data_IF_784952425958
#
_entry.id   IF_784952425958
#
_cell.length_a   1.000
_cell.length_b   1.000
_cell.length_c   1.000
_cell.angle_alpha   90.00
_cell.angle_beta   90.00
_cell.angle_gamma   90.00
#
_symmetry.space_group_name_H-M   'P 1'
#
loop_
_entity.id
_entity.type
_entity.pdbx_description
1 polymer ?
#
# COMPACT_ATOMS: atom_id res chain seq x y z
N UNK A 1 13.25 -0.04 -2.62
CA UNK A 1 11.62 0.46 -2.38
C UNK A 1 11.62 2.04 -2.09
N UNK A 2 11.49 2.01 -0.83
CA UNK A 2 11.73 3.17 0.01
C UNK A 2 12.38 4.42 -0.46
N UNK A 3 13.71 4.22 -0.99
CA UNK A 3 14.31 5.41 -1.96
C UNK A 3 13.48 5.37 -3.31
N UNK A 4 13.54 4.46 -3.91
CA UNK A 4 12.49 4.46 -4.99
C UNK A 4 10.92 5.20 -5.08
N UNK A 5 10.34 4.64 -3.84
CA UNK A 5 9.23 5.64 -3.49
C UNK A 5 9.33 7.07 -3.39
N UNK A 6 10.56 7.38 -2.91
CA UNK A 6 10.80 8.80 -3.23
C UNK A 6 11.36 9.50 -4.03
N UNK A 7 11.44 8.60 -4.64
CA UNK A 7 11.48 9.06 -6.41
C UNK A 7 10.47 8.85 -7.56
N UNK A 8 9.63 8.63 -6.75
CA UNK A 8 8.69 7.65 -7.80
C UNK A 8 7.12 8.99 -7.75
N UNK A 9 7.75 10.25 -7.85
CA UNK A 9 6.64 11.25 -8.42
C UNK A 9 6.76 11.27 -9.85
N UNK A 10 8.40 11.17 -10.64
CA UNK A 10 8.07 10.51 -11.54
C UNK A 10 7.50 9.70 -12.55
N UNK A 11 7.20 8.73 -11.38
CA UNK A 11 6.27 7.67 -12.20
C UNK A 11 4.99 8.08 -12.23
N UNK A 12 4.63 8.70 -11.59
CA UNK A 12 3.23 9.08 -10.90
C UNK A 12 2.50 10.29 -11.95
N UNK A 13 4.16 11.03 -12.79
CA UNK A 13 3.11 12.18 -13.65
C UNK A 13 2.52 11.70 -14.91
N UNK A 14 1.25 12.44 -15.43
CA UNK A 14 0.65 12.26 -16.56
C UNK A 14 1.04 12.70 -17.52
N UNK A 15 0.35 12.20 -18.55
CA UNK A 15 0.93 12.69 -19.99
C UNK A 15 -0.56 13.80 -20.68
N UNK A 16 -0.14 14.49 -21.42
CA UNK A 16 -1.14 15.60 -22.10
C UNK A 16 -0.52 15.34 -24.04
N UNK A 17 -1.73 15.13 -24.62
CA UNK A 17 -1.43 14.45 -26.26
C UNK A 17 -2.39 15.43 -26.80
N UNK A 18 -1.58 17.02 -27.32
CA UNK A 18 -2.51 18.23 -28.06
C UNK A 18 -2.72 17.87 -29.83
N UNK A 19 -4.42 18.48 -30.28
CA UNK A 19 -4.54 18.25 -31.27
C UNK A 19 -4.43 16.44 -31.69
N UNK A 20 -5.14 15.27 -31.36
CA UNK A 20 -5.26 13.99 -31.67
C UNK A 20 -6.44 14.07 -32.36
N UNK A 21 -7.46 15.01 -31.84
CA UNK A 21 -8.57 15.52 -33.22
C UNK A 21 -9.07 16.97 -33.14
N UNK A 22 -9.13 17.57 -34.34
CA UNK A 22 -9.75 19.02 -34.23
C UNK A 22 -10.16 19.48 -32.96
N UNK A 23 -9.99 20.63 -32.52
CA UNK A 23 -10.06 20.68 -31.35
C UNK A 23 -10.27 20.52 -29.89
N UNK A 24 -9.38 18.67 -29.96
CA UNK A 24 -9.55 18.29 -28.98
C UNK A 24 -7.91 17.82 -28.24
N UNK A 25 -8.13 17.97 -27.09
CA UNK A 25 -7.01 17.60 -26.16
C UNK A 25 -7.11 16.40 -25.63
N UNK A 26 -6.53 15.75 -25.41
CA UNK A 26 -6.14 14.20 -24.55
C UNK A 26 -5.27 13.91 -23.32
N UNK A 27 -6.07 14.09 -22.19
CA UNK A 27 -5.23 13.41 -20.54
C UNK A 27 -5.18 12.61 -20.41
N UNK A 28 -3.97 11.94 -20.01
CA UNK A 28 -3.83 10.99 -18.97
C UNK A 28 -3.39 11.17 -17.68
N UNK A 29 -3.99 10.50 -16.42
CA UNK A 29 -3.69 11.09 -15.38
C UNK A 29 -3.57 9.58 -14.24
N UNK A 30 -2.50 9.30 -13.53
CA UNK A 30 -2.78 8.03 -12.68
C UNK A 30 -3.24 9.21 -11.45
N UNK A 31 -4.19 8.49 -10.87
CA UNK A 31 -5.61 8.82 -9.44
C UNK A 31 -4.96 7.76 -8.37
N UNK A 32 -5.42 7.87 -7.24
CA UNK A 32 -5.06 6.72 -5.85
C UNK A 32 -6.64 6.55 -6.37
N UNK A 33 -6.40 4.54 -5.66
CA UNK A 33 -7.19 4.08 -5.79
C UNK A 33 -8.36 4.33 -4.33
N UNK A 34 -7.35 4.73 -3.16
CA UNK A 34 -8.16 5.00 -1.52
C UNK A 34 -7.54 3.72 -0.78
N UNK A 35 -8.21 3.53 -0.77
CA UNK A 35 -7.91 2.49 1.01
C UNK A 35 -7.20 0.86 0.06
N UNK A 36 -5.84 0.86 0.23
CA UNK A 36 -5.46 -0.66 -0.07
C UNK A 36 -4.82 -1.46 1.29
N UNK A 37 -4.82 -2.74 1.24
CA UNK A 37 -4.73 -3.89 1.52
C UNK A 37 -3.11 -4.44 1.95
N UNK A 38 -2.48 -4.88 2.79
CA UNK A 38 -1.33 -5.61 2.75
C UNK A 38 -1.42 -6.72 3.58
N UNK A 39 -0.92 -7.77 3.38
CA UNK A 39 -0.66 -9.38 4.14
C UNK A 39 0.62 -9.74 4.26
N UNK A 40 1.68 -9.57 5.17
CA UNK A 40 2.44 -9.89 5.35
C UNK A 40 3.20 -11.12 6.00
N UNK A 41 4.42 -11.75 5.52
CA UNK A 41 4.43 -13.46 6.29
C UNK A 41 5.35 -13.27 7.43
N UNK A 42 6.06 -14.03 8.41
CA UNK A 42 6.84 -13.93 9.13
C UNK A 42 8.21 -13.87 9.18
N UNK A 43 8.62 -14.33 7.75
CA UNK A 43 9.94 -14.38 7.66
C UNK A 43 10.98 -13.19 7.07
N UNK A 44 10.21 -12.62 6.62
CA UNK A 44 10.61 -10.90 5.96
C UNK A 44 9.84 -9.33 6.79
N UNK A 45 9.01 -9.89 8.06
CA UNK A 45 8.16 -8.76 8.20
C UNK A 45 8.56 -7.27 7.85
N UNK A 46 9.35 -6.58 8.05
CA UNK A 46 10.26 -5.32 7.30
C UNK A 46 10.23 -5.54 6.00
N UNK A 47 11.02 -6.01 5.40
CA UNK A 47 10.90 -6.42 3.94
C UNK A 47 9.27 -6.31 3.18
N UNK A 48 8.70 -7.21 3.19
CA UNK A 48 7.74 -6.98 2.84
C UNK A 48 6.50 -6.38 2.92
N UNK A 49 7.04 -5.13 4.28
CA UNK A 49 5.89 -4.18 4.32
C UNK A 49 6.20 -3.08 3.57
N UNK A 50 7.65 -2.93 3.73
CA UNK A 50 8.57 -1.34 2.69
C UNK A 50 7.96 -1.47 1.13
N UNK A 51 8.09 -2.91 1.08
CA UNK A 51 7.39 -3.26 -0.27
C UNK A 51 6.30 -2.50 -0.97
N UNK A 52 5.27 -2.49 -0.03
CA UNK A 52 3.81 -2.01 -0.31
C UNK A 52 3.40 -0.63 0.98
N UNK A 53 3.83 -0.33 1.62
CA UNK A 53 3.72 0.94 2.17
C UNK A 53 4.22 1.95 1.63
N UNK A 54 5.14 2.34 1.08
CA UNK A 54 6.17 3.42 0.73
C UNK A 54 4.95 3.82 -0.68
N UNK A 55 5.01 3.05 -1.09
CA UNK A 55 4.37 3.02 -2.49
C UNK A 55 2.96 3.31 -2.75
N UNK A 56 2.19 2.49 -1.73
CA UNK A 56 0.96 3.06 -1.76
C UNK A 56 0.53 4.64 -1.12
N UNK A 57 1.55 4.87 -0.09
CA UNK A 57 1.61 6.35 0.34
C UNK A 57 2.07 7.44 -0.85
N UNK A 58 2.45 7.26 -1.84
CA UNK A 58 3.23 8.13 -2.57
C UNK A 58 2.41 7.63 -3.59
N UNK A 59 1.99 7.17 -4.06
CA UNK A 59 0.58 6.87 -5.02
C UNK A 59 -0.65 7.78 -4.11
N UNK A 60 -0.78 7.99 -2.91
CA UNK A 60 -1.92 9.16 -2.33
C UNK A 60 -3.08 7.97 -1.81
N UNK A 61 -2.78 7.15 -1.60
CA UNK A 61 -3.50 5.98 -0.85
C UNK A 61 -3.41 6.04 0.51
N UNK A 62 -4.28 5.02 1.18
CA UNK A 62 -4.27 4.89 2.40
C UNK A 62 -4.00 2.82 2.76
N UNK A 63 -3.15 2.87 3.67
CA UNK A 63 -2.91 1.22 3.62
C UNK A 63 -3.36 0.57 5.22
N UNK A 64 -4.39 -0.41 4.72
CA UNK A 64 -4.59 -1.17 5.93
C UNK A 64 -3.53 -2.45 5.73
N UNK A 65 -2.95 -2.73 7.21
CA UNK A 65 -1.54 -3.69 7.24
C UNK A 65 -1.87 -4.84 8.29
N UNK A 66 -2.18 -6.15 7.74
CA UNK A 66 -2.13 -7.34 8.97
C UNK A 66 -0.80 -8.00 8.61
N UNK A 67 0.06 -8.14 9.17
CA UNK A 67 1.35 -9.01 9.57
C UNK A 67 0.93 -10.08 9.97
N UNK A 68 1.83 -11.14 9.70
CA UNK A 68 1.92 -12.34 10.39
C UNK A 68 1.99 -11.76 12.08
N UNK A 69 1.20 -13.04 12.70
CA UNK A 69 0.84 -12.46 14.07
C UNK A 69 2.16 -13.28 15.14
N UNK A 70 3.28 -14.18 13.91
CA UNK A 70 4.72 -14.22 14.69
C UNK A 70 5.64 -13.57 14.90
N UNK A 71 5.42 -12.52 14.32
CA UNK A 71 6.59 -11.14 14.28
C UNK A 71 6.13 -9.95 14.63
N UNK A 72 5.08 -9.64 15.28
CA UNK A 72 4.20 -8.08 15.39
C UNK A 72 5.35 -7.02 15.68
N UNK A 73 6.90 -7.16 16.24
CA UNK A 73 7.37 -6.31 16.93
C UNK A 73 7.96 -5.69 15.85
N UNK A 74 8.59 -5.97 14.50
CA UNK A 74 8.92 -5.10 13.95
C UNK A 74 8.29 -3.91 12.76
N UNK A 75 7.06 -4.85 12.77
CA UNK A 75 5.94 -3.81 12.22
C UNK A 75 5.43 -2.62 13.05
N UNK A 76 5.25 -2.89 14.35
CA UNK A 76 4.97 -1.74 15.14
C UNK A 76 5.68 -0.98 15.48
N UNK A 77 7.18 -0.86 15.16
CA UNK A 77 8.65 -0.35 14.67
C UNK A 77 8.25 0.47 13.85
N UNK A 78 7.89 0.09 12.54
CA UNK A 78 7.60 0.62 11.35
C UNK A 78 6.45 1.96 11.33
N UNK A 79 5.23 1.11 12.64
CA UNK A 79 3.82 2.35 12.25
C UNK A 79 4.52 3.32 13.01
N UNK A 80 5.27 3.37 14.45
CA UNK A 80 5.99 4.47 15.10
C UNK A 80 6.76 5.50 13.86
N UNK A 81 7.76 4.66 13.55
CA UNK A 81 8.40 5.42 12.43
C UNK A 81 7.62 6.26 11.51
N UNK A 82 6.07 5.68 11.15
CA UNK A 82 5.67 6.32 9.89
C UNK A 82 5.03 8.21 10.48
N UNK A 83 4.82 7.82 11.87
CA UNK A 83 3.96 8.99 12.30
C UNK A 83 5.29 9.87 12.62
N UNK A 84 6.38 10.09 13.12
CA UNK A 84 7.67 10.23 13.29
C UNK A 84 7.88 11.05 11.87
N UNK A 85 7.79 10.22 11.00
CA UNK A 85 8.28 10.67 9.39
C UNK A 85 7.04 11.62 9.05
N UNK A 86 6.09 12.43 9.66
CA UNK A 86 4.80 12.93 9.56
C UNK A 86 3.72 13.05 8.83
N UNK A 87 3.50 11.44 8.36
CA UNK A 87 2.83 10.73 7.90
C UNK A 87 1.72 11.19 8.75
N UNK A 88 0.03 11.40 7.91
CA UNK A 88 -1.17 11.73 8.25
C UNK A 88 -1.28 10.55 9.49
N UNK A 89 -2.35 10.67 10.20
CA UNK A 89 -3.34 9.54 10.83
C UNK A 89 -4.24 9.24 9.84
N UNK A 90 -4.07 7.86 9.99
CA UNK A 90 -5.22 7.18 9.05
C UNK A 90 -4.34 6.67 8.13
N UNK A 91 -3.16 7.37 7.28
CA UNK A 91 -2.45 6.33 6.15
C UNK A 91 -2.13 5.78 6.08
N UNK A 92 -1.84 5.06 7.58
CA UNK A 92 -1.20 3.76 7.79
C UNK A 92 -1.62 3.29 9.08
N UNK A 93 -2.19 2.06 8.64
CA UNK A 93 -3.17 1.53 9.70
C UNK A 93 -2.65 -0.02 10.01
N UNK A 94 -2.04 -0.57 11.32
CA UNK A 94 -1.70 -1.66 11.66
C UNK A 94 -2.57 -2.54 11.79
N UNK A 95 -2.92 -4.08 12.20
CA UNK A 95 -3.97 -4.56 13.09
C UNK A 95 -3.55 -6.06 13.49
N UNK A 96 -3.80 -6.49 13.99
CA UNK A 96 -3.17 -8.06 14.32
C UNK A 96 -4.46 -9.27 14.50
N UNK A 97 -4.51 -10.20 13.36
CA UNK A 97 -5.17 -11.07 13.97
C UNK A 97 -5.27 -12.42 12.22
N UNK A 98 -5.66 -13.13 12.43
CA UNK A 98 -5.89 -14.54 11.72
C UNK A 98 -6.60 -14.67 10.20
N UNK A 99 -7.43 -15.29 10.08
CA UNK A 99 -7.78 -15.40 9.22
C UNK A 99 -9.25 -14.79 8.92
N UNK A 100 -10.26 -14.54 9.74
CA UNK A 100 -11.10 -13.07 10.19
C UNK A 100 -10.37 -11.98 9.78
N UNK A 101 -9.16 -11.19 9.85
CA UNK A 101 -8.48 -10.65 9.53
C UNK A 101 -8.82 -9.91 8.09
N UNK A 102 -7.96 -11.60 7.16
CA UNK A 102 -7.79 -11.54 5.83
C UNK A 102 -8.98 -11.62 5.10
N UNK A 103 -9.90 -12.29 5.90
CA UNK A 103 -11.57 -12.37 5.17
C UNK A 103 -11.58 -10.48 5.06
N UNK A 104 -11.64 -10.52 6.27
CA UNK A 104 -11.91 -8.97 6.44
C UNK A 104 -11.37 -7.77 5.20
N UNK A 105 -9.75 -8.24 4.76
CA UNK A 105 -9.15 -7.53 4.30
C UNK A 105 -9.52 -7.59 2.45
N UNK A 106 -10.12 -8.82 2.13
CA UNK A 106 -10.31 -9.85 0.67
C UNK A 106 -11.85 -9.34 0.68
N UNK A 107 -12.67 -9.54 1.65
CA UNK A 107 -13.92 -9.36 1.63
C UNK A 107 -14.52 -7.56 1.25
N UNK A 108 -14.09 -6.60 1.71
CA UNK A 108 -14.32 -5.53 1.97
C UNK A 108 -14.43 -4.74 0.63
N UNK A 109 -15.18 -4.01 0.00
CA UNK A 109 -15.11 -3.34 -1.03
C UNK A 109 -14.75 -2.15 -1.09
N UNK A 110 -14.66 -1.57 0.11
CA UNK A 110 -13.64 -0.16 0.41
C UNK A 110 -12.34 -0.64 -0.16
N UNK A 111 -11.13 -1.29 0.36
CA UNK A 111 -10.10 -1.83 -0.08
C UNK A 111 -9.89 -2.17 -1.46
N UNK A 112 -9.65 -1.34 -2.24
CA UNK A 112 -9.15 -1.26 -3.65
C UNK A 112 -8.32 -2.25 -4.54
N UNK A 113 -7.10 -2.61 -3.48
CA UNK A 113 -6.41 -3.54 -4.24
C UNK A 113 -5.82 -3.94 -2.90
N UNK A 114 -4.78 -5.20 -2.96
CA UNK A 114 -4.62 -6.41 -1.97
C UNK A 114 -3.26 -6.53 -2.78
N UNK A 115 -1.55 -6.68 -1.63
CA UNK A 115 -0.75 -6.87 -1.63
C UNK A 115 -0.12 -7.90 -0.64
N UNK A 116 -0.36 -9.09 -1.03
CA UNK A 116 -0.16 -10.27 -0.23
C UNK A 116 1.38 -10.92 -0.95
N UNK A 117 1.78 -12.12 0.25
CA UNK A 117 3.10 -12.09 0.13
C UNK A 117 3.07 -13.10 1.28
N UNK A 118 3.06 -14.75 0.88
CA UNK A 118 3.09 -15.65 1.81
C UNK A 118 3.01 -17.44 0.51
N UNK A 119 2.43 -18.05 1.57
CA UNK A 119 2.65 -19.61 0.71
C UNK A 119 1.78 -19.88 0.00
N UNK A 120 1.98 -20.76 -0.79
CA UNK A 120 0.20 -21.07 -1.74
C UNK A 120 -0.68 -21.31 -1.10
N UNK A 121 -0.65 -21.47 0.01
CA UNK A 121 -1.77 -22.23 0.85
C UNK A 121 -1.46 -21.01 2.15
N UNK A 122 -2.50 -19.90 2.23
CA UNK A 122 -2.37 -19.32 3.43
C UNK A 122 -3.00 -19.62 4.87
N UNK A 123 -1.44 -19.80 5.26
CA UNK A 123 -1.45 -20.69 6.80
C UNK A 123 -2.44 -19.56 7.56
N UNK A 124 -2.22 -18.60 7.61
CA UNK A 124 -2.89 -17.39 8.86
C UNK A 124 -3.72 -15.93 8.67
#
# INVERSE_FOLDING_TARGET
MVEEACAATKLLMGENLHGLAMDTDTKSMRQPLGVCGCISPFNFPAMCSLWSLPLALVAGNTLVHKPSELDPSVILMIAELTKEAGIPDGCYNVFHGQHDCVNFICDNPDIRAISFVGGNQAVS
#
